data_IF_232602462390
#
_entry.id   IF_232602462390
#
_cell.length_a   1.000
_cell.length_b   1.000
_cell.length_c   1.000
_cell.angle_alpha   90.00
_cell.angle_beta   90.00
_cell.angle_gamma   90.00
#
_symmetry.space_group_name_H-M   'P 1'
#
loop_
_entity.id
_entity.type
_entity.pdbx_description
1 polymer ?
#
# COMPACT_ATOMS: atom_id res chain seq x y z
N UNK A 1 -27.23 -8.96 -5.10
CA UNK A 1 -26.66 -10.02 -4.28
C UNK A 1 -28.36 -11.15 -4.49
N UNK A 2 -28.08 -12.20 -5.34
CA UNK A 2 -28.87 -13.18 -5.75
C UNK A 2 -29.20 -14.21 -4.30
N UNK A 3 -28.97 -14.26 -3.11
CA UNK A 3 -29.11 -14.48 -1.69
C UNK A 3 -30.12 -14.70 -1.28
N UNK A 4 -30.98 -13.75 -1.60
CA UNK A 4 -32.26 -13.20 -1.20
C UNK A 4 -32.58 -12.77 0.26
N UNK A 5 -31.27 -12.52 1.07
CA UNK A 5 -31.30 -12.21 2.22
C UNK A 5 -31.62 -10.68 2.48
N UNK A 6 -32.75 -9.93 3.49
CA UNK A 6 -32.82 -8.94 3.39
C UNK A 6 -32.26 -8.36 4.82
N UNK A 7 -31.33 -6.94 5.21
CA UNK A 7 -31.27 -6.33 6.37
C UNK A 7 -31.70 -4.99 6.31
N UNK A 8 -32.18 -4.45 7.40
CA UNK A 8 -32.58 -3.24 7.98
C UNK A 8 -31.30 -2.55 7.11
N UNK A 9 -31.87 -0.69 6.78
CA UNK A 9 -30.46 0.02 6.24
C UNK A 9 -29.50 -0.09 7.47
N UNK A 10 -29.70 -0.28 8.90
CA UNK A 10 -29.24 0.08 9.93
C UNK A 10 -28.17 -0.88 9.99
N UNK A 11 -28.71 -2.44 9.97
CA UNK A 11 -27.78 -3.20 10.12
C UNK A 11 -26.58 -3.35 8.44
N UNK A 12 -27.49 -3.26 7.85
CA UNK A 12 -26.46 -3.09 6.61
C UNK A 12 -25.34 -2.00 6.28
N UNK A 13 -25.86 -0.51 7.42
CA UNK A 13 -24.57 0.02 7.51
C UNK A 13 -23.60 -0.23 8.23
N UNK A 14 -23.53 -1.36 9.65
CA UNK A 14 -23.19 -1.93 10.35
C UNK A 14 -22.16 -2.61 9.55
N UNK A 15 -22.59 -3.48 8.41
CA UNK A 15 -21.46 -4.30 7.70
C UNK A 15 -20.10 -3.65 7.24
N UNK A 16 -20.55 -2.38 6.53
CA UNK A 16 -19.64 -1.34 5.80
C UNK A 16 -18.53 -0.52 6.98
N UNK A 17 -19.23 -0.43 8.25
CA UNK A 17 -18.39 0.40 9.40
C UNK A 17 -17.29 -0.85 9.88
N UNK A 18 -17.89 -2.25 10.06
CA UNK A 18 -17.25 -2.85 10.44
C UNK A 18 -15.83 -3.08 9.59
N UNK A 19 -16.32 -2.81 8.46
CA UNK A 19 -15.31 -3.65 7.73
C UNK A 19 -14.36 -2.37 7.67
N UNK A 20 -14.61 -1.28 8.18
CA UNK A 20 -13.61 0.24 8.40
C UNK A 20 -12.54 -0.35 9.14
N UNK A 21 -13.14 -1.05 10.48
CA UNK A 21 -12.21 -1.42 11.89
C UNK A 21 -11.33 -2.81 11.64
N UNK A 22 -11.83 -3.71 10.85
CA UNK A 22 -11.41 -5.26 10.79
C UNK A 22 -11.56 -5.15 8.98
N UNK A 23 -9.86 -5.46 8.59
CA UNK A 23 -9.54 -6.39 7.41
C UNK A 23 -10.21 -7.43 7.28
N UNK A 24 -10.37 -8.48 8.23
CA UNK A 24 -11.12 -9.61 8.36
C UNK A 24 -12.45 -9.72 7.46
N UNK A 25 -13.39 -8.58 7.88
CA UNK A 25 -14.52 -7.92 7.59
C UNK A 25 -14.54 -7.38 6.09
N UNK A 26 -13.81 -7.11 5.65
CA UNK A 26 -13.55 -6.77 4.29
C UNK A 26 -13.32 -7.90 3.11
N UNK A 27 -13.43 -7.55 2.04
CA UNK A 27 -15.33 -6.79 1.90
C UNK A 27 -16.19 -7.28 2.53
N UNK A 28 -17.11 -6.47 2.98
CA UNK A 28 -18.67 -6.81 3.44
C UNK A 28 -19.53 -7.73 2.35
N UNK A 29 -19.36 -9.25 3.28
CA UNK A 29 -20.29 -10.19 2.43
C UNK A 29 -21.65 -10.89 3.11
N UNK A 30 -22.26 -11.08 2.01
CA UNK A 30 -23.30 -12.26 2.15
C UNK A 30 -23.40 -13.25 1.75
N UNK A 31 -23.94 -14.51 2.57
CA UNK A 31 -23.24 -15.98 2.01
C UNK A 31 -22.16 -15.64 1.11
N UNK A 32 -20.90 -15.30 1.40
CA UNK A 32 -19.47 -15.54 0.55
C UNK A 32 -20.17 -14.14 -0.71
N UNK A 33 -20.88 -13.86 -1.29
CA UNK A 33 -20.80 -12.61 -1.83
C UNK A 33 -20.62 -11.46 -1.23
N UNK A 34 -19.74 -10.65 -2.20
CA UNK A 34 -19.27 -9.25 -1.93
C UNK A 34 -20.66 -8.63 -1.61
N UNK A 35 -20.92 -7.73 -1.18
CA UNK A 35 -22.20 -6.45 -0.89
C UNK A 35 -21.18 -5.45 -1.97
N UNK A 36 -21.51 -5.02 -2.57
CA UNK A 36 -21.29 -3.76 -3.33
C UNK A 36 -21.80 -2.85 -3.34
N UNK A 37 -20.79 -2.08 -2.79
CA UNK A 37 -21.05 -0.52 -2.16
C UNK A 37 -21.34 0.27 -3.44
N UNK A 38 -22.87 0.93 -3.78
CA UNK A 38 -22.73 1.80 -5.22
C UNK A 38 -21.72 2.75 -5.45
N UNK A 39 -21.91 2.78 -6.30
CA UNK A 39 -20.69 4.25 -6.85
C UNK A 39 -21.32 5.55 -6.44
N UNK A 40 -23.28 5.55 -6.73
CA UNK A 40 -23.55 6.69 -6.02
C UNK A 40 -23.73 6.93 -4.65
N UNK A 41 -23.05 8.16 -3.93
CA UNK A 41 -22.92 8.45 -2.83
C UNK A 41 -24.12 8.72 -2.04
N UNK A 42 -25.12 9.33 -2.50
CA UNK A 42 -26.32 9.32 -2.26
C UNK A 42 -27.28 8.50 -2.45
N UNK A 43 -27.20 7.27 -3.10
CA UNK A 43 -28.11 6.25 -3.07
C UNK A 43 -27.48 5.41 -1.98
N UNK A 44 -26.08 5.33 -1.78
CA UNK A 44 -25.57 4.78 -0.56
C UNK A 44 -25.47 5.05 0.72
N UNK A 45 -25.89 6.21 1.10
CA UNK A 45 -25.97 7.12 2.37
C UNK A 45 -27.94 6.92 2.59
N UNK A 46 -28.51 6.68 1.15
CA UNK A 46 -30.05 6.45 1.56
C UNK A 46 -30.09 4.72 2.22
N UNK A 47 -29.89 3.93 1.40
CA UNK A 47 -29.72 2.42 1.96
C UNK A 47 -28.87 1.64 2.85
N UNK A 48 -27.96 3.18 3.58
CA UNK A 48 -27.30 2.19 4.43
C UNK A 48 -27.28 2.83 5.65
N UNK A 49 -27.58 4.30 5.68
CA UNK A 49 -27.67 5.03 7.03
C UNK A 49 -26.53 5.80 7.23
N UNK A 50 -25.42 5.44 6.31
CA UNK A 50 -24.31 5.71 6.53
C UNK A 50 -24.21 7.55 6.42
N UNK A 51 -23.29 8.05 7.03
CA UNK A 51 -23.07 9.39 6.99
C UNK A 51 -22.21 9.81 5.72
N UNK A 52 -21.57 10.92 5.28
CA UNK A 52 -20.64 10.82 3.80
C UNK A 52 -19.43 10.58 4.44
N UNK A 53 -19.18 11.16 5.81
CA UNK A 53 -17.57 11.09 6.50
C UNK A 53 -17.28 9.15 6.49
N UNK A 54 -18.48 8.32 6.77
CA UNK A 54 -18.19 6.91 6.76
C UNK A 54 -18.10 6.49 5.96
N UNK A 55 -18.76 6.32 4.66
CA UNK A 55 -18.34 6.20 3.09
C UNK A 55 -17.31 6.70 3.09
N UNK A 56 -16.83 7.89 3.00
CA UNK A 56 -15.36 8.18 2.44
C UNK A 56 -14.32 7.75 3.93
N UNK A 57 -14.37 7.17 5.23
CA UNK A 57 -13.45 6.42 6.09
C UNK A 57 -13.41 4.74 5.29
N UNK A 58 -14.92 4.34 4.58
CA UNK A 58 -14.64 3.00 4.34
C UNK A 58 -14.14 3.15 2.72
N UNK A 59 -14.23 4.29 2.15
CA UNK A 59 -13.72 4.23 0.50
C UNK A 59 -12.20 4.61 0.82
N UNK A 60 -11.94 5.01 1.85
CA UNK A 60 -10.08 5.33 2.30
C UNK A 60 -9.83 3.60 2.58
N UNK A 61 -10.13 2.76 3.11
CA UNK A 61 -10.08 1.43 3.99
C UNK A 61 -10.09 1.03 2.91
N UNK A 62 -11.31 0.45 2.09
CA UNK A 62 -10.73 0.05 0.83
C UNK A 62 -9.80 -0.27 0.32
N UNK A 63 -9.41 1.12 -0.23
CA UNK A 63 -7.87 1.78 -1.17
C UNK A 63 -6.51 0.77 -0.17
N UNK A 64 -6.83 0.77 0.97
CA UNK A 64 -5.89 0.17 1.82
C UNK A 64 -5.66 -1.28 1.97
N UNK A 65 -6.96 -1.64 2.35
CA UNK A 65 -7.02 -3.23 2.03
C UNK A 65 -7.01 -3.77 0.94
N UNK A 66 -7.38 -2.96 -0.50
CA UNK A 66 -7.15 -3.95 -1.53
C UNK A 66 -5.75 -3.37 -2.25
N UNK A 67 -5.02 -3.17 -1.54
CA UNK A 67 -3.47 -2.85 -1.91
C UNK A 67 -2.86 -3.80 -1.81
N UNK A 68 -2.02 -4.86 -2.12
CA UNK A 68 -0.99 -6.02 -2.18
C UNK A 68 0.07 -5.76 -1.27
N UNK A 69 0.40 -4.67 -1.20
CA UNK A 69 2.06 -4.20 -0.39
C UNK A 69 1.97 -2.81 0.07
N UNK A 70 0.51 -2.63 1.37
CA UNK A 70 0.67 -1.41 2.23
C UNK A 70 1.78 -0.96 2.70
N UNK A 71 1.94 0.35 2.24
CA UNK A 71 2.81 1.09 2.99
C UNK A 71 2.33 2.23 4.15
N UNK A 72 3.08 2.33 5.33
CA UNK A 72 2.43 2.86 6.11
C UNK A 72 2.96 3.84 7.08
N UNK A 73 2.96 5.35 7.75
CA UNK A 73 3.99 5.84 8.32
C UNK A 73 4.18 5.32 9.13
N UNK A 74 6.07 4.89 9.01
CA UNK A 74 6.90 4.79 10.19
C UNK A 74 7.19 5.01 11.44
N UNK A 75 6.14 6.13 11.92
CA UNK A 75 5.78 6.92 12.98
C UNK A 75 4.70 5.85 13.49
N UNK A 76 5.07 5.50 15.00
CA UNK A 76 3.87 4.48 15.54
C UNK A 76 2.91 5.28 15.73
N UNK A 77 2.66 6.45 16.55
CA UNK A 77 1.72 6.97 16.48
C UNK A 77 0.90 7.19 15.53
N UNK A 78 1.35 7.32 14.32
CA UNK A 78 0.46 7.89 13.11
C UNK A 78 -0.17 6.47 12.67
N UNK A 79 1.10 5.49 12.29
CA UNK A 79 0.27 4.11 11.63
C UNK A 79 -0.59 4.66 10.27
N UNK A 80 -0.70 5.55 9.69
CA UNK A 80 -1.78 5.82 8.45
C UNK A 80 -0.98 5.58 7.18
N UNK A 81 -1.77 4.68 6.64
CA UNK A 81 -1.50 4.28 5.06
C UNK A 81 -1.40 5.62 4.32
N UNK A 82 -0.15 5.02 3.39
CA UNK A 82 0.57 5.97 2.28
C UNK A 82 -0.21 5.50 1.56
N UNK A 83 -0.63 6.15 0.64
CA UNK A 83 -1.51 6.27 -0.84
C UNK A 83 -0.33 6.10 -1.79
N UNK A 84 -0.26 5.47 -2.88
CA UNK A 84 0.54 5.31 -3.90
C UNK A 84 1.08 6.78 -4.72
N UNK A 85 0.16 7.18 -4.72
CA UNK A 85 0.04 8.88 -5.28
C UNK A 85 1.12 9.81 -4.65
N UNK A 86 1.46 9.48 -3.12
CA UNK A 86 2.39 10.29 -2.65
C UNK A 86 3.82 9.96 -2.70
N UNK A 87 3.69 8.75 -3.50
CA UNK A 87 5.31 8.42 -3.56
C UNK A 87 6.41 8.96 -4.36
N UNK A 88 7.53 9.13 -3.86
CA UNK A 88 8.97 9.87 -4.90
C UNK A 88 9.65 8.95 -4.96
N UNK A 89 10.11 9.23 -6.38
CA UNK A 89 11.45 8.47 -7.30
C UNK A 89 11.13 6.72 -7.09
N UNK A 90 10.21 6.40 -6.38
CA UNK A 90 9.53 4.76 -6.38
C UNK A 90 10.36 4.60 -5.03
N UNK A 91 10.93 5.53 -4.49
CA UNK A 91 12.08 4.72 -3.34
C UNK A 91 11.17 5.37 -1.80
N UNK A 92 10.48 6.26 -1.57
CA UNK A 92 9.70 6.96 -0.45
C UNK A 92 8.37 7.22 -0.54
N UNK A 93 8.02 6.61 0.57
CA UNK A 93 6.10 7.17 0.20
C UNK A 93 6.15 8.67 1.47
N UNK A 94 5.26 9.56 1.17
CA UNK A 94 5.29 10.89 1.86
C UNK A 94 4.25 10.74 2.69
N UNK A 95 4.36 11.10 4.13
CA UNK A 95 3.20 11.55 5.13
C UNK A 95 2.97 12.94 5.26
N UNK A 96 2.08 13.17 5.29
CA UNK A 96 1.48 14.63 5.36
C UNK A 96 1.10 14.93 7.06
N UNK A 97 0.55 13.61 7.25
CA UNK A 97 -0.04 14.02 8.89
C UNK A 97 0.62 14.72 9.91
N UNK A 98 1.50 15.33 9.61
CA UNK A 98 2.72 15.55 10.61
C UNK A 98 2.76 17.19 10.12
N UNK A 99 3.31 17.85 11.41
CA UNK A 99 4.14 19.29 11.31
C UNK A 99 5.09 19.38 9.65
N UNK A 100 6.03 18.46 10.04
CA UNK A 100 6.70 17.90 8.75
C UNK A 100 6.73 17.19 8.35
N UNK A 101 7.15 16.83 6.77
CA UNK A 101 6.42 15.68 6.05
C UNK A 101 7.27 14.24 6.48
N UNK A 102 6.86 13.83 6.63
CA UNK A 102 7.75 12.23 7.15
C UNK A 102 8.16 11.58 5.64
N UNK A 103 8.85 10.59 5.81
CA UNK A 103 9.35 9.77 4.43
C UNK A 103 9.40 8.39 5.17
N UNK A 104 8.99 7.59 4.46
CA UNK A 104 8.88 6.09 4.77
C UNK A 104 9.39 5.15 3.53
N UNK A 105 10.54 4.77 3.86
CA UNK A 105 10.70 3.55 2.62
C UNK A 105 9.78 2.54 2.43
N UNK A 106 9.22 2.18 0.56
CA UNK A 106 8.48 1.96 0.72
C UNK A 106 8.61 0.19 0.61
N UNK A 107 9.98 -0.16 0.22
CA UNK A 107 10.49 -1.57 0.37
C UNK A 107 10.36 -1.83 1.81
N UNK A 108 10.89 -1.43 3.14
CA UNK A 108 11.19 -1.86 3.98
C UNK A 108 10.12 -1.22 5.79
N UNK A 109 9.42 -0.36 5.30
CA UNK A 109 8.53 0.59 5.77
C UNK A 109 8.87 1.36 7.26
N UNK A 110 10.67 1.18 7.39
CA UNK A 110 11.00 1.87 7.88
C UNK A 110 10.99 3.66 7.35
N UNK A 111 11.64 4.21 8.53
CA UNK A 111 12.27 5.89 8.25
C UNK A 111 13.25 5.98 7.05
N UNK A 112 13.10 6.73 5.69
CA UNK A 112 14.01 6.82 4.87
C UNK A 112 15.15 6.68 5.13
N UNK A 113 15.83 5.98 4.32
CA UNK A 113 17.60 5.95 4.59
C UNK A 113 18.37 6.51 3.50
N UNK A 114 17.86 7.86 2.63
CA UNK A 114 18.51 8.20 1.73
C UNK A 114 19.19 7.53 0.59
N UNK A 115 20.49 7.50 0.50
CA UNK A 115 21.43 7.07 -0.51
C UNK A 115 21.61 5.75 0.10
N UNK A 116 20.99 5.17 1.05
CA UNK A 116 21.73 3.99 1.44
C UNK A 116 20.85 2.75 0.99
N UNK A 117 21.41 1.68 -0.02
CA UNK A 117 20.00 1.08 -0.47
C UNK A 117 19.25 0.38 0.78
N UNK A 118 18.09 -0.10 0.33
CA UNK A 118 17.09 -0.76 0.93
C UNK A 118 17.76 -2.32 1.07
N UNK A 119 18.20 -3.08 2.24
CA UNK A 119 18.57 -4.43 2.21
C UNK A 119 17.13 -5.40 1.54
N UNK A 120 15.94 -4.89 1.91
CA UNK A 120 14.96 -5.51 1.99
C UNK A 120 13.76 -4.73 0.13
N UNK A 121 15.00 -4.29 -0.66
CA UNK A 121 14.62 -4.30 -1.76
C UNK A 121 14.82 -5.13 -2.71
N UNK A 122 13.66 -5.86 -3.19
CA UNK A 122 13.41 -6.73 -3.97
C UNK A 122 14.10 -7.16 -5.69
N UNK A 123 13.69 -6.05 -6.05
CA UNK A 123 14.09 -5.16 -7.40
C UNK A 123 15.88 -5.31 -7.48
N UNK A 124 16.54 -4.63 -6.38
CA UNK A 124 17.91 -4.37 -6.23
C UNK A 124 18.79 -6.00 -5.94
N UNK A 125 18.13 -6.77 -5.00
CA UNK A 125 18.72 -8.10 -5.23
C UNK A 125 18.68 -8.71 -6.02
N UNK A 126 17.26 -8.66 -6.72
CA UNK A 126 17.54 -9.72 -8.07
C UNK A 126 18.77 -9.08 -9.23
N UNK A 127 18.50 -7.75 -8.86
CA UNK A 127 19.84 -7.64 -9.80
C UNK A 127 20.83 -7.48 -9.42
N UNK A 128 21.43 -7.82 -8.24
CA UNK A 128 22.50 -8.31 -7.54
C UNK A 128 22.66 -9.62 -7.67
N UNK A 129 22.06 -10.58 -7.70
CA UNK A 129 21.54 -11.95 -7.80
C UNK A 129 22.39 -12.52 -9.25
N UNK A 130 21.43 -11.86 -10.33
CA UNK A 130 21.40 -12.22 -12.04
C UNK A 130 23.42 -11.42 -11.70
N UNK A 131 23.42 -10.23 -11.62
CA UNK A 131 24.95 -10.19 -11.53
C UNK A 131 25.98 -10.63 -11.26
N UNK A 132 25.93 -11.29 -10.33
CA UNK A 132 26.40 -12.09 -9.90
C UNK A 132 26.71 -13.74 -10.30
N UNK A 133 25.58 -14.19 -11.61
CA UNK A 133 25.61 -15.30 -12.36
C UNK A 133 26.13 -14.85 -13.60
N UNK A 134 26.21 -13.80 -14.42
CA UNK A 134 26.88 -13.25 -15.29
C UNK A 134 28.19 -12.09 -14.75
N UNK A 135 28.42 -12.75 -13.83
CA UNK A 135 30.11 -12.26 -13.29
C UNK A 135 30.23 -10.43 -13.70
N UNK A 136 29.08 -10.04 -13.35
CA UNK A 136 29.50 -8.62 -13.54
C UNK A 136 29.96 -8.07 -11.98
N UNK A 137 30.34 -7.14 -12.53
CA UNK A 137 30.36 -6.34 -10.91
C UNK A 137 30.24 -4.75 -10.93
N UNK A 138 29.87 -4.04 -9.90
CA UNK A 138 29.96 -3.41 -9.23
C UNK A 138 30.74 -2.05 -8.90
N UNK A 139 30.45 -1.42 -10.00
CA UNK A 139 31.39 0.32 -9.74
C UNK A 139 31.14 1.03 -7.95
N UNK A 140 32.64 0.60 -7.62
CA UNK A 140 32.63 1.16 -6.25
C UNK A 140 32.18 2.88 -6.06
N UNK A 141 32.42 3.27 -6.94
CA UNK A 141 31.76 5.35 -7.11
C UNK A 141 30.49 5.47 -7.34
N UNK A 142 30.32 4.97 -8.36
CA UNK A 142 28.65 4.51 -8.91
C UNK A 142 27.84 4.13 -8.51
N UNK A 143 27.97 2.46 -8.11
CA UNK A 143 27.32 1.76 -8.01
C UNK A 143 26.46 0.91 -9.18
N UNK A 144 26.56 1.78 -10.38
CA UNK A 144 26.51 0.93 -11.26
C UNK A 144 27.19 -0.30 -11.87
N UNK A 145 25.69 -1.46 -12.62
CA UNK A 145 26.64 -3.01 -12.82
C UNK A 145 27.36 -2.88 -14.46
N UNK A 146 28.82 -3.36 -13.91
CA UNK A 146 29.40 -3.38 -15.29
C UNK A 146 29.92 -4.64 -15.67
N UNK A 147 30.09 -5.27 -16.81
CA UNK A 147 30.27 -6.24 -17.43
C UNK A 147 31.31 -6.53 -17.71
N UNK A 148 32.38 -7.25 -17.57
CA UNK A 148 33.87 -7.34 -17.83
C UNK A 148 33.76 -8.19 -18.91
N UNK A 149 34.40 -7.44 -20.17
CA UNK A 149 34.50 -8.00 -21.93
C UNK A 149 35.49 -8.70 -21.97
N UNK A 150 36.91 -8.10 -20.75
CA UNK A 150 38.35 -8.77 -21.52
C UNK A 150 38.82 -9.26 -19.69
N UNK A 151 39.75 -10.24 -19.58
CA UNK A 151 40.42 -10.70 -18.83
C UNK A 151 41.47 -9.71 -17.61
N UNK A 152 41.88 -8.55 -18.17
CA UNK A 152 41.97 -7.33 -17.33
C UNK A 152 41.45 -6.86 -16.13
N UNK A 153 42.01 -6.91 -15.20
CA UNK A 153 41.56 -6.73 -13.75
C UNK A 153 41.17 -5.14 -13.32
N UNK A 154 41.84 -4.10 -14.48
CA UNK A 154 41.24 -2.42 -13.90
C UNK A 154 40.39 -2.06 -14.12
N UNK A 155 39.19 -1.41 -13.31
CA UNK A 155 37.83 -1.27 -13.19
C UNK A 155 38.32 -0.02 -12.87
#
# INVERSE_FOLDING_TARGET
>A
VECGHRYCEECLGQFFVNATKDRSAYPPQCCNEPLVAPTDTQFFTTQTRLSTKEIFAYARKAVEYDDPNPVYCHIQSCGSYLLKSSYRNSEVALCYGHPTTMETCIHCGKAAHGKVECSQDKDLKLLLDLAAEEKWMRCYKCKSMVEKTAACNHI
#
